data_IF_294515256689
#
_entry.id   IF_294515256689
#
_cell.length_a   1.000
_cell.length_b   1.000
_cell.length_c   1.000
_cell.angle_alpha   90.00
_cell.angle_beta   90.00
_cell.angle_gamma   90.00
#
_symmetry.space_group_name_H-M   'P 1'
#
loop_
_entity.id
_entity.type
_entity.pdbx_description
1 polymer ?
#
# COMPACT_ATOMS: atom_id res chain seq x y z
N UNK A 1 -5.76 -8.79 3.38
CA UNK A 1 -5.44 -9.15 2.06
C UNK A 1 -5.55 -10.42 1.45
N UNK A 2 -6.51 -10.52 0.79
CA UNK A 2 -6.86 -12.64 1.20
C UNK A 2 -6.20 -13.17 0.56
N UNK A 3 -5.63 -14.39 1.15
CA UNK A 3 -4.84 -15.19 0.39
C UNK A 3 -5.80 -15.83 -0.79
N UNK A 4 -4.99 -15.65 -2.14
CA UNK A 4 -5.52 -15.93 -3.50
C UNK A 4 -5.37 -17.01 -3.45
N UNK A 5 -7.00 -17.51 -3.88
CA UNK A 5 -6.37 -18.85 -4.73
C UNK A 5 -6.66 -19.14 -6.03
N UNK A 6 -6.90 -20.41 -6.93
CA UNK A 6 -6.09 -19.98 -8.41
C UNK A 6 -7.09 -19.56 -9.56
N UNK A 7 -7.90 -18.75 -9.03
CA UNK A 7 -8.64 -18.32 -10.23
C UNK A 7 -9.44 -16.97 -10.00
N UNK A 8 -8.21 -16.16 -9.81
CA UNK A 8 -8.65 -14.35 -9.42
C UNK A 8 -8.38 -13.56 -10.63
N UNK A 9 -9.08 -12.98 -11.11
CA UNK A 9 -8.75 -11.59 -12.20
C UNK A 9 -8.50 -10.74 -11.01
N UNK A 10 -7.35 -9.89 -11.25
CA UNK A 10 -7.15 -8.68 -10.91
C UNK A 10 -6.90 -7.58 -11.48
N UNK A 11 -7.67 -6.85 -11.16
CA UNK A 11 -8.39 -5.23 -11.99
C UNK A 11 -6.82 -4.49 -11.21
N UNK A 12 -6.01 -3.72 -12.19
CA UNK A 12 -5.72 -2.43 -11.62
C UNK A 12 -6.21 -1.45 -12.17
N UNK A 13 -6.74 -0.42 -11.47
CA UNK A 13 -7.37 0.64 -12.05
C UNK A 13 -6.07 1.90 -11.68
N UNK A 14 -5.09 2.03 -12.71
CA UNK A 14 -4.05 2.59 -12.76
C UNK A 14 -4.46 4.22 -13.40
N UNK A 15 -4.54 5.16 -13.65
CA UNK A 15 -4.35 6.32 -13.87
C UNK A 15 -2.62 6.37 -14.83
N UNK A 16 -2.51 6.27 -16.22
CA UNK A 16 -1.90 6.18 -16.96
C UNK A 16 -2.19 7.10 -18.11
N UNK A 17 -1.34 7.88 -18.66
CA UNK A 17 -1.61 8.77 -19.29
C UNK A 17 -1.21 8.25 -20.77
N UNK A 18 -0.37 6.83 -21.24
CA UNK A 18 0.41 6.19 -22.02
C UNK A 18 -0.31 4.46 -21.89
N UNK A 19 -0.69 4.46 -22.95
CA UNK A 19 -0.59 2.29 -23.39
C UNK A 19 0.22 1.98 -22.51
N UNK A 20 0.00 0.84 -21.49
CA UNK A 20 1.03 -0.04 -21.34
C UNK A 20 1.55 -0.54 -22.35
N UNK A 21 2.96 -0.65 -22.39
CA UNK A 21 3.84 -1.47 -23.41
C UNK A 21 3.18 -3.23 -23.42
N UNK A 22 2.91 -3.72 -24.33
CA UNK A 22 2.11 -5.03 -25.01
C UNK A 22 3.03 -5.95 -24.34
N UNK A 23 4.32 -5.73 -24.39
CA UNK A 23 5.45 -6.64 -23.35
C UNK A 23 5.06 -6.57 -21.78
N UNK A 24 4.12 -5.73 -21.74
CA UNK A 24 3.75 -5.63 -20.20
C UNK A 24 2.23 -6.49 -19.39
N UNK A 25 1.39 -6.83 -20.88
CA UNK A 25 0.55 -7.61 -20.73
C UNK A 25 0.94 -8.77 -20.23
N UNK A 26 0.40 -9.73 -19.16
CA UNK A 26 0.85 -10.60 -18.76
C UNK A 26 -0.09 -12.01 -19.66
N UNK A 27 0.63 -12.61 -20.99
CA UNK A 27 0.42 -13.25 -21.92
C UNK A 27 -0.27 -14.67 -21.20
N UNK A 28 -1.62 -15.33 -20.60
CA UNK A 28 -1.42 -16.65 -19.98
C UNK A 28 -3.18 -16.87 -19.64
N UNK A 29 -3.61 -17.78 -19.14
CA UNK A 29 -4.88 -18.42 -18.90
C UNK A 29 -5.19 -16.85 -17.76
N UNK A 30 -4.33 -16.45 -16.92
CA UNK A 30 -4.37 -15.61 -16.33
C UNK A 30 -4.61 -14.29 -16.42
N UNK A 31 -5.61 -13.47 -16.43
CA UNK A 31 -5.69 -12.24 -17.13
C UNK A 31 -5.45 -11.22 -15.80
N UNK A 32 -4.77 -10.37 -15.59
CA UNK A 32 -4.70 -9.29 -14.71
C UNK A 32 -5.13 -7.64 -15.85
N UNK A 33 -6.60 -7.90 -16.17
CA UNK A 33 -6.70 -6.64 -16.50
C UNK A 33 -6.63 -5.42 -16.01
N UNK A 34 -5.42 -4.62 -16.26
CA UNK A 34 -4.93 -3.75 -16.47
C UNK A 34 -6.28 -2.63 -16.89
N UNK A 35 -7.11 -1.67 -16.11
CA UNK A 35 -8.06 -1.06 -16.46
C UNK A 35 -7.70 0.22 -16.36
N UNK A 36 -7.00 0.63 -17.75
CA UNK A 36 -6.90 2.17 -17.32
C UNK A 36 -8.08 2.85 -17.17
N UNK A 37 -8.43 3.76 -16.42
CA UNK A 37 -9.24 5.30 -16.19
C UNK A 37 -8.67 5.68 -17.23
N UNK A 38 -9.27 6.16 -18.22
CA UNK A 38 -9.06 6.87 -19.09
C UNK A 38 -8.90 8.94 -18.78
N UNK A 39 -7.30 9.27 -18.36
CA UNK A 39 -7.26 10.52 -17.66
C UNK A 39 -8.08 11.70 -18.35
N UNK A 40 -8.36 11.89 -19.39
CA UNK A 40 -8.96 12.25 -20.63
C UNK A 40 -9.93 13.45 -20.05
N UNK A 41 -11.05 12.61 -18.80
CA UNK A 41 -11.90 13.18 -19.07
C UNK A 41 -12.05 13.32 -17.18
N UNK A 42 -11.01 13.85 -16.61
CA UNK A 42 -10.83 14.62 -15.62
C UNK A 42 -10.59 16.19 -15.73
N UNK A 43 -11.66 16.82 -15.13
CA UNK A 43 -11.33 18.05 -15.62
C UNK A 43 -9.79 18.43 -14.94
N UNK A 44 -9.53 19.87 -16.10
CA UNK A 44 -8.12 19.94 -16.13
C UNK A 44 -8.22 20.77 -14.83
N UNK A 45 -7.01 20.85 -13.57
CA UNK A 45 -6.59 21.03 -12.22
C UNK A 45 -7.38 20.15 -11.25
N UNK A 46 -7.78 19.08 -11.26
CA UNK A 46 -8.16 18.31 -10.26
C UNK A 46 -6.78 17.42 -10.40
N UNK A 47 -5.91 18.05 -9.16
CA UNK A 47 -4.29 17.05 -8.42
C UNK A 47 -4.61 15.70 -7.75
N UNK A 48 -6.06 15.25 -8.10
CA UNK A 48 -6.14 14.57 -7.01
C UNK A 48 -6.70 13.17 -8.01
N UNK A 49 -6.32 12.69 -9.17
CA UNK A 49 -6.80 11.83 -9.90
C UNK A 49 -5.85 10.26 -10.39
N UNK A 50 -4.82 10.61 -9.80
CA UNK A 50 -3.95 9.98 -9.53
C UNK A 50 -3.32 8.47 -8.53
N UNK A 51 -4.04 8.87 -7.70
CA UNK A 51 -4.06 8.03 -6.16
C UNK A 51 -5.36 6.98 -6.04
N UNK A 52 -5.74 5.95 -6.91
CA UNK A 52 -6.63 5.46 -6.92
C UNK A 52 -6.70 4.42 -5.42
N UNK A 53 -5.65 4.42 -5.30
CA UNK A 53 -5.83 3.31 -3.42
C UNK A 53 -6.59 4.41 -2.35
N UNK A 54 -5.95 5.43 -2.47
CA UNK A 54 -6.60 6.61 -1.37
C UNK A 54 -8.09 6.95 -1.36
N UNK A 55 -8.42 7.00 -3.04
CA UNK A 55 -10.04 7.62 -3.23
C UNK A 55 -11.06 5.96 -3.39
N UNK A 56 -10.42 4.76 -3.48
CA UNK A 56 -11.39 4.15 -3.65
C UNK A 56 -10.89 2.79 -2.56
N UNK A 57 -11.99 2.28 -2.17
CA UNK A 57 -11.85 1.10 -1.15
C UNK A 57 -12.52 -0.19 -1.93
N UNK A 58 -12.20 -0.89 -2.52
CA UNK A 58 -12.84 -2.35 -2.98
C UNK A 58 -13.02 -3.14 -1.40
N UNK A 59 -14.21 -4.18 -1.13
CA UNK A 59 -13.77 -5.31 -0.30
C UNK A 59 -15.59 -6.01 -0.60
N UNK A 60 -15.12 -7.51 -0.47
CA UNK A 60 -15.92 -8.39 -0.41
C UNK A 60 -16.69 -8.10 0.95
N UNK A 61 -18.26 -7.99 0.98
CA UNK A 61 -18.82 -7.86 1.91
C UNK A 61 -20.34 -9.66 1.68
N UNK A 62 -20.32 -10.06 3.40
CA UNK A 62 -21.60 -10.72 2.95
C UNK A 62 -22.89 -10.27 3.23
N UNK A 63 -23.96 -10.10 2.19
CA UNK A 63 -25.50 -10.15 2.17
C UNK A 63 -25.98 -10.82 3.23
N UNK A 64 -26.88 -9.49 3.88
CA UNK A 64 -28.33 -10.87 4.38
C UNK A 64 -28.86 -11.56 3.41
N UNK A 65 -28.86 -12.55 3.92
CA UNK A 65 -28.23 -14.03 2.66
C UNK A 65 -27.22 -15.08 2.30
N UNK A 66 -26.15 -14.44 2.35
CA UNK A 66 -24.85 -15.24 3.09
C UNK A 66 -24.37 -14.83 1.63
N UNK A 67 -24.74 -14.23 0.73
CA UNK A 67 -23.90 -13.73 -0.75
C UNK A 67 -22.89 -12.84 -0.55
N UNK A 68 -21.83 -12.95 -1.08
CA UNK A 68 -20.84 -12.35 -1.25
C UNK A 68 -21.05 -11.28 -2.28
N UNK A 69 -21.17 -10.05 -2.19
CA UNK A 69 -21.06 -8.53 -2.92
C UNK A 69 -19.69 -7.56 -2.51
N UNK A 70 -19.21 -7.34 -3.94
CA UNK A 70 -18.41 -6.57 -3.94
C UNK A 70 -18.18 -5.77 -3.70
N UNK A 71 -18.88 -4.61 -3.25
CA UNK A 71 -18.84 -3.09 -2.77
C UNK A 71 -17.34 -2.09 -3.38
N UNK A 72 -17.58 -1.26 -4.06
CA UNK A 72 -16.58 -0.12 -4.00
C UNK A 72 -17.00 1.23 -3.29
N UNK A 73 -16.65 1.44 -2.36
CA UNK A 73 -16.43 2.77 -1.72
C UNK A 73 -15.43 4.21 -2.11
N UNK A 74 -16.31 5.10 -2.80
CA UNK A 74 -15.55 6.04 -2.98
C UNK A 74 -16.01 7.65 -2.67
N UNK A 75 -14.41 8.75 -2.83
CA UNK A 75 -14.76 9.69 -2.35
C UNK A 75 -15.52 10.75 -3.74
N UNK A 76 -16.82 10.92 -3.40
CA UNK A 76 -17.21 11.45 -4.94
C UNK A 76 -16.72 13.19 -4.96
N UNK A 77 -16.03 13.49 -3.90
CA UNK A 77 -15.85 14.70 -4.24
C UNK A 77 -14.65 14.77 -4.67
N UNK A 78 -13.46 13.36 -4.76
CA UNK A 78 -12.19 13.26 -5.55
C UNK A 78 -12.24 12.70 -6.73
N UNK A 79 -13.07 12.05 -7.49
CA UNK A 79 -13.71 10.93 -8.80
C UNK A 79 -14.52 10.94 -9.18
N UNK A 80 -14.94 11.40 -10.15
CA UNK A 80 -15.87 11.46 -11.30
C UNK A 80 -16.88 10.34 -11.49
N UNK A 81 -18.09 10.13 -11.06
CA UNK A 81 -19.18 9.22 -10.92
C UNK A 81 -18.96 8.45 -12.30
N UNK A 82 -19.05 8.91 -12.99
CA UNK A 82 -18.80 8.60 -14.17
C UNK A 82 -17.85 6.87 -14.72
N UNK A 83 -16.63 7.31 -14.09
CA UNK A 83 -15.42 6.61 -13.57
C UNK A 83 -15.86 5.56 -13.39
N UNK A 84 -16.88 5.53 -12.31
CA UNK A 84 -17.34 4.12 -11.88
C UNK A 84 -18.19 3.13 -12.63
N UNK A 85 -19.17 4.22 -13.18
CA UNK A 85 -19.99 3.60 -14.26
C UNK A 85 -19.53 2.39 -15.34
N UNK A 86 -18.23 3.13 -15.46
CA UNK A 86 -17.56 2.38 -16.78
C UNK A 86 -16.73 1.34 -15.44
N UNK A 87 -15.95 1.22 -14.61
CA UNK A 87 -15.43 0.18 -13.84
C UNK A 87 -17.29 -0.95 -13.41
N UNK A 88 -18.24 -0.48 -13.51
CA UNK A 88 -19.49 -1.29 -13.23
C UNK A 88 -19.68 -2.20 -14.37
N UNK A 89 -19.33 -1.74 -15.67
CA UNK A 89 -19.84 -2.15 -17.02
C UNK A 89 -18.70 -3.27 -17.03
N UNK A 90 -17.24 -3.34 -16.23
CA UNK A 90 -16.76 -4.49 -16.79
C UNK A 90 -16.61 -5.48 -15.35
N UNK A 91 -17.35 -4.82 -14.80
CA UNK A 91 -17.41 -5.74 -13.46
C UNK A 91 -18.95 -6.11 -13.00
N UNK A 92 -19.60 -6.87 -13.57
CA UNK A 92 -20.55 -7.10 -13.03
C UNK A 92 -20.92 -7.35 -11.67
N UNK A 93 -22.55 -6.81 -10.85
CA UNK A 93 -22.28 -6.82 -9.93
C UNK A 93 -21.28 -5.92 -8.62
N UNK A 94 -20.76 -5.54 -9.57
CA UNK A 94 -19.76 -3.98 -8.53
C UNK A 94 -20.92 -3.02 -8.35
N UNK A 95 -21.12 -2.99 -7.17
CA UNK A 95 -21.64 -1.71 -6.01
C UNK A 95 -20.90 -0.79 -5.59
N UNK A 96 -21.20 0.69 -6.42
CA UNK A 96 -20.30 1.95 -6.30
C UNK A 96 -21.38 2.80 -5.03
N UNK A 97 -20.16 2.27 -4.27
CA UNK A 97 -21.22 3.27 -2.69
C UNK A 97 -20.87 4.72 -2.50
N UNK A 98 -20.89 5.79 -2.51
CA UNK A 98 -20.86 7.19 -2.06
C UNK A 98 -19.59 6.64 -0.22
N UNK A 99 -19.21 7.25 -0.41
CA UNK A 99 -18.17 7.38 1.28
C UNK A 99 -18.95 8.51 2.41
N UNK A 100 -19.75 7.81 2.70
CA UNK A 100 -20.71 9.00 3.77
C UNK A 100 -19.77 8.55 5.35
N UNK A 101 -18.58 9.06 5.14
CA UNK A 101 -17.31 8.89 6.71
C UNK A 101 -17.58 7.35 6.51
N UNK A 102 -16.36 7.18 7.75
CA UNK A 102 -15.06 8.11 7.86
C UNK A 102 -14.40 8.35 6.48
N UNK A 103 -13.74 9.29 6.36
CA UNK A 103 -12.70 9.39 5.01
C UNK A 103 -11.77 8.46 5.88
N UNK A 104 -11.18 7.55 4.88
CA UNK A 104 -9.93 6.66 5.25
C UNK A 104 -9.73 6.26 4.02
N UNK A 105 -8.36 6.81 3.72
CA UNK A 105 -7.78 6.95 2.82
C UNK A 105 -6.79 5.06 2.69
N UNK A 106 -7.03 4.36 1.39
CA UNK A 106 -6.53 3.07 1.28
C UNK A 106 -5.33 2.74 1.79
N UNK A 107 -4.15 3.72 1.78
CA UNK A 107 -3.16 3.76 2.11
C UNK A 107 -2.51 3.60 3.79
N UNK A 108 -3.60 4.00 4.21
CA UNK A 108 -3.32 4.17 5.83
C UNK A 108 -3.90 2.58 6.80
N UNK A 109 -4.48 1.69 5.73
CA UNK A 109 -5.03 0.34 5.98
C UNK A 109 -4.39 -0.95 5.44
N UNK A 110 -3.62 -2.03 6.08
CA UNK A 110 -2.98 -3.32 5.73
C UNK A 110 -4.32 -4.17 6.25
N UNK A 111 -5.22 -5.34 5.37
CA UNK A 111 -5.51 -6.34 6.06
C UNK A 111 -4.83 -7.25 5.79
N UNK A 112 -5.08 -8.22 7.26
CA UNK A 112 -4.24 -9.56 7.34
C UNK A 112 -4.61 -10.58 5.97
N UNK A 113 -3.58 -11.54 5.90
CA UNK A 113 -3.49 -12.25 5.10
C UNK A 113 -5.45 -13.46 5.17
N UNK A 114 -5.94 -13.73 6.61
CA UNK A 114 -6.89 -14.17 7.08
C UNK A 114 -8.32 -13.52 6.79
N UNK A 115 -7.88 -11.80 6.33
CA UNK A 115 -8.59 -11.32 6.50
C UNK A 115 -9.42 -10.78 8.30
N UNK A 116 -8.93 -11.61 9.19
CA UNK A 116 -9.25 -11.23 10.99
C UNK A 116 -9.15 -10.30 11.47
N UNK A 117 -7.77 -9.71 10.99
CA UNK A 117 -7.30 -8.34 11.22
C UNK A 117 -6.96 -7.47 10.06
N UNK A 118 -6.72 -6.10 10.60
CA UNK A 118 -6.28 -5.12 9.85
C UNK A 118 -5.42 -4.05 10.96
N UNK A 119 -4.11 -3.87 10.38
CA UNK A 119 -3.19 -2.74 10.45
C UNK A 119 -3.52 -1.52 10.47
N UNK A 120 -3.01 -0.47 10.89
CA UNK A 120 -3.91 1.04 10.66
C UNK A 120 -2.28 1.61 11.23
N UNK A 121 -2.44 2.84 10.48
CA UNK A 121 -1.50 3.64 10.42
C UNK A 121 -1.78 5.15 11.66
N UNK A 122 -1.18 5.24 12.45
CA UNK A 122 -1.49 5.90 13.65
C UNK A 122 -2.16 7.81 13.64
N UNK A 123 -1.74 8.16 12.81
CA UNK A 123 -2.51 8.82 12.13
C UNK A 123 -3.64 9.38 11.81
N UNK A 124 -4.08 8.40 10.72
CA UNK A 124 -6.01 7.91 10.57
C UNK A 124 -6.57 8.18 12.22
N UNK A 125 -5.78 7.51 13.19
CA UNK A 125 -6.69 7.83 14.38
C UNK A 125 -6.11 8.93 15.35
N UNK A 126 -5.04 9.82 14.90
CA UNK A 126 -4.81 11.20 15.24
C UNK A 126 -5.67 12.20 14.93
N UNK A 127 -5.99 11.88 13.37
CA UNK A 127 -6.93 12.78 12.78
C UNK A 127 -8.21 12.53 13.46
N UNK A 128 -8.93 11.66 13.38
CA UNK A 128 -10.40 11.19 13.81
C UNK A 128 -10.00 11.55 15.67
N UNK A 129 -8.82 12.15 16.17
CA UNK A 129 -8.84 12.49 17.90
C UNK A 129 -8.21 14.03 17.32
N UNK A 130 -8.74 14.89 16.54
CA UNK A 130 -8.02 16.29 16.49
C UNK A 130 -9.06 16.92 17.38
N UNK A 131 -8.13 17.91 18.45
CA UNK A 131 -8.91 18.88 19.08
C UNK A 131 -9.96 17.75 20.12
N UNK A 132 -10.10 16.88 20.58
CA UNK A 132 -10.33 15.83 21.75
C UNK A 132 -9.86 15.80 22.61
N UNK A 133 -9.73 15.36 24.02
CA UNK A 133 -9.35 15.00 24.95
C UNK A 133 -10.08 14.30 26.08
N UNK A 134 -9.49 13.55 26.92
CA UNK A 134 -10.14 12.54 27.90
C UNK A 134 -11.11 11.98 27.42
N UNK A 135 -12.27 11.63 27.83
CA UNK A 135 -12.90 10.31 27.87
C UNK A 135 -13.78 10.60 25.98
N UNK A 136 -13.97 11.97 25.39
CA UNK A 136 -14.33 12.49 24.07
C UNK A 136 -13.03 11.62 23.33
N UNK A 137 -11.98 11.77 23.39
CA UNK A 137 -10.84 11.29 22.75
C UNK A 137 -10.86 9.54 22.83
N UNK A 138 -11.26 8.96 23.85
CA UNK A 138 -10.91 7.73 24.01
C UNK A 138 -12.44 7.13 23.40
N UNK A 139 -13.76 7.75 23.26
CA UNK A 139 -15.07 7.54 22.87
C UNK A 139 -14.75 7.37 20.97
N UNK A 140 -13.86 8.66 20.37
CA UNK A 140 -14.00 8.58 19.25
C UNK A 140 -12.84 7.93 18.51
N UNK A 141 -11.69 6.43 19.32
CA UNK A 141 -10.99 5.56 18.93
C UNK A 141 -12.44 4.64 18.89
N UNK A 142 -13.02 4.21 20.05
CA UNK A 142 -14.02 3.19 20.04
C UNK A 142 -15.24 3.14 19.06
N UNK A 143 -15.29 4.27 18.92
CA UNK A 143 -16.66 4.68 17.51
C UNK A 143 -15.69 4.27 16.40
N UNK A 144 -14.50 4.75 16.03
CA UNK A 144 -13.26 4.45 14.78
C UNK A 144 -13.54 3.57 14.82
N UNK A 145 -13.04 2.27 15.89
CA UNK A 145 -12.81 0.82 15.61
C UNK A 145 -13.74 0.12 15.15
N UNK A 146 -15.08 0.25 16.00
CA UNK A 146 -16.35 -0.23 15.03
C UNK A 146 -16.50 -0.21 14.00
N UNK A 147 -16.38 1.30 13.54
CA UNK A 147 -16.45 1.61 11.76
C UNK A 147 -15.64 0.65 10.98
N UNK A 148 -14.80 0.67 11.81
CA UNK A 148 -13.68 -0.47 10.53
C UNK A 148 -13.38 -1.88 11.24
N UNK A 149 -14.19 -2.25 11.94
CA UNK A 149 -15.02 -3.91 12.20
C UNK A 149 -15.87 -4.11 11.28
N UNK A 150 -16.71 -2.97 11.05
CA UNK A 150 -18.22 -3.53 11.01
C UNK A 150 -17.88 -3.27 9.10
N UNK A 151 -16.91 -2.24 8.63
CA UNK A 151 -16.96 -2.13 7.11
C UNK A 151 -15.98 -3.20 6.69
N UNK A 152 -14.79 -3.59 7.15
CA UNK A 152 -13.88 -5.05 6.88
C UNK A 152 -14.16 -5.89 6.89
N UNK A 153 -14.89 -6.54 8.43
CA UNK A 153 -15.51 -7.65 8.69
C UNK A 153 -14.13 -8.03 9.49
N UNK A 154 -13.14 -7.07 10.18
CA UNK A 154 -12.03 -7.64 10.98
C UNK A 154 -12.39 -7.68 12.86
N UNK A 155 -11.76 -8.75 13.11
CA UNK A 155 -11.64 -8.95 14.63
C UNK A 155 -10.96 -7.69 15.36
N UNK A 156 -9.73 -7.98 14.78
CA UNK A 156 -8.51 -7.49 15.67
C UNK A 156 -8.01 -5.68 14.66
N UNK A 157 -7.48 -4.91 15.66
CA UNK A 157 -7.14 -3.24 14.83
C UNK A 157 -6.20 -3.60 15.69
N UNK A 158 -4.53 -3.85 14.58
CA UNK A 158 -3.41 -2.76 15.22
C UNK A 158 -2.95 -1.82 14.56
N UNK A 159 -2.86 -0.77 15.83
CA UNK A 159 -2.50 0.84 15.24
C UNK A 159 -1.06 0.72 15.51
N UNK A 160 -0.20 1.14 14.18
CA UNK A 160 0.65 1.08 13.89
C UNK A 160 1.69 2.36 13.84
N UNK A 161 2.58 2.99 14.76
CA UNK A 161 3.10 4.04 15.02
C UNK A 161 2.31 5.16 15.86
N UNK A 162 1.28 3.88 17.11
CA UNK A 162 0.35 5.18 18.07
C UNK A 162 1.65 5.61 19.00
N UNK A 163 2.88 4.99 19.36
CA UNK A 163 3.30 5.09 20.33
C UNK A 163 5.02 4.97 19.94
N UNK A 164 5.84 6.16 20.56
CA UNK A 164 7.23 6.22 20.01
C UNK A 164 7.81 4.75 19.86
N UNK A 165 7.55 3.44 20.70
CA UNK A 165 7.92 2.73 20.88
C UNK A 165 7.89 1.81 19.37
N UNK A 166 6.55 2.17 19.18
CA UNK A 166 6.39 1.89 17.65
C UNK A 166 6.66 2.77 16.49
N UNK A 167 7.70 3.82 16.51
CA UNK A 167 8.39 4.34 15.92
C UNK A 167 7.71 5.56 15.15
N UNK A 168 6.98 6.07 15.94
CA UNK A 168 6.44 7.08 16.16
C UNK A 168 7.52 8.33 16.10
N UNK A 169 7.46 9.63 15.52
CA UNK A 169 8.24 10.50 15.41
C UNK A 169 7.88 12.37 15.19
N UNK A 170 8.14 12.98 16.64
CA UNK A 170 7.46 14.49 16.70
C UNK A 170 6.44 14.34 16.64
N UNK A 171 5.43 12.70 17.35
CA UNK A 171 3.85 13.10 16.97
C UNK A 171 3.34 12.39 15.92
N UNK A 172 4.13 12.13 14.96
CA UNK A 172 3.45 11.61 13.17
C UNK A 172 4.00 10.59 13.29
N UNK A 173 3.27 9.62 12.35
CA UNK A 173 4.05 8.48 11.87
C UNK A 173 5.65 8.24 10.63
N UNK A 174 6.17 7.63 10.01
CA UNK A 174 7.51 7.87 9.34
C UNK A 174 6.99 8.67 8.10
N UNK A 175 5.77 8.20 7.22
CA UNK A 175 5.52 8.44 6.22
C UNK A 175 3.80 8.60 6.24
N UNK A 176 3.27 9.47 5.28
CA UNK A 176 1.93 10.42 5.10
C UNK A 176 1.31 8.82 5.15
N UNK A 177 1.44 7.39 4.75
CA UNK A 177 0.90 6.59 4.59
C UNK A 177 1.95 5.33 5.07
N UNK A 178 0.72 4.20 5.96
CA UNK A 178 1.34 3.08 6.21
C UNK A 178 2.27 2.03 5.24
N UNK A 179 1.08 2.26 4.13
CA UNK A 179 1.46 1.32 2.99
C UNK A 179 3.11 1.58 2.06
N UNK A 180 3.68 2.96 2.60
CA UNK A 180 5.10 3.02 2.31
C UNK A 180 5.80 3.10 3.09
N UNK A 181 5.53 2.23 4.21
CA UNK A 181 6.83 2.10 5.42
C UNK A 181 6.39 0.48 5.85
N UNK A 182 4.89 0.08 5.90
CA UNK A 182 4.66 -1.23 6.24
C UNK A 182 4.01 -1.90 5.16
N UNK A 183 4.30 -3.46 4.60
CA UNK A 183 3.44 -3.73 3.56
C UNK A 183 3.13 -5.88 4.28
N UNK A 184 2.20 -6.01 3.57
CA UNK A 184 1.63 -7.16 4.35
C UNK A 184 1.68 -8.35 3.31
N UNK A 185 2.58 -9.89 3.26
CA UNK A 185 2.79 -10.25 1.81
C UNK A 185 2.13 -11.53 2.56
N UNK A 186 1.43 -11.84 2.80
CA UNK A 186 0.49 -13.02 3.56
C UNK A 186 0.80 -13.45 4.29
N UNK A 187 0.82 -15.11 4.41
CA UNK A 187 1.29 -16.16 5.87
C UNK A 187 2.06 -17.51 5.55
N UNK A 188 2.68 -17.47 6.17
CA UNK A 188 3.32 -18.88 5.87
C UNK A 188 2.69 -19.88 6.28
N UNK A 189 2.78 -21.27 6.46
CA UNK A 189 2.33 -22.53 6.39
C UNK A 189 2.05 -22.08 8.18
N UNK A 190 2.65 -22.20 8.62
CA UNK A 190 2.74 -22.02 10.20
C UNK A 190 1.90 -20.88 10.60
N UNK A 191 1.36 -19.97 9.81
CA UNK A 191 0.61 -19.04 10.51
C UNK A 191 1.14 -17.55 10.97
N UNK A 192 2.70 -17.82 10.47
CA UNK A 192 3.20 -16.54 10.72
C UNK A 192 2.78 -15.08 9.86
N UNK A 193 2.85 -14.03 9.79
CA UNK A 193 2.27 -13.37 8.54
C UNK A 193 4.05 -12.64 8.49
N UNK A 194 3.89 -12.71 7.46
CA UNK A 194 5.79 -11.89 6.55
C UNK A 194 4.85 -10.29 6.43
N UNK A 195 5.53 -9.55 7.13
CA UNK A 195 5.72 -8.39 7.44
C UNK A 195 6.54 -7.87 6.57
N UNK A 196 6.48 -6.48 6.09
CA UNK A 196 7.99 -5.79 5.05
C UNK A 196 7.40 -4.76 5.91
N UNK A 197 8.76 -4.15 6.45
CA UNK A 197 8.94 -2.77 6.99
C UNK A 197 10.13 -2.42 5.96
N UNK A 198 10.49 -0.79 6.01
CA UNK A 198 11.04 -0.08 5.49
C UNK A 198 12.45 0.01 5.84
N UNK A 199 13.47 -0.15 5.25
CA UNK A 199 14.59 -0.12 5.97
C UNK A 199 15.75 1.47 5.06
N UNK A 200 16.32 2.02 5.70
CA UNK A 200 17.29 3.09 5.36
C UNK A 200 18.63 2.76 5.98
N UNK A 201 19.06 2.89 4.89
CA UNK A 201 20.90 2.15 5.26
C UNK A 201 21.93 3.43 4.36
N UNK A 202 22.97 3.09 4.94
CA UNK A 202 23.78 4.58 3.68
C UNK A 202 23.48 4.30 2.52
N UNK A 203 24.11 2.48 1.82
CA UNK A 203 24.13 2.86 0.69
C UNK A 203 22.62 2.93 0.19
N UNK A 204 21.55 3.29 0.42
CA UNK A 204 20.24 3.96 -0.04
C UNK A 204 20.26 4.86 -0.16
N UNK A 205 21.14 6.17 0.42
CA UNK A 205 20.80 7.43 0.50
C UNK A 205 21.79 8.44 -0.63
N UNK A 206 21.58 9.18 -1.56
CA UNK A 206 21.75 9.66 -2.24
C UNK A 206 22.32 11.41 -2.41
N UNK A 207 21.84 11.89 -1.03
CA UNK A 207 22.14 13.08 -0.84
C UNK A 207 22.92 13.17 -0.17
N UNK A 208 22.93 14.39 0.94
CA UNK A 208 23.55 14.34 2.45
C UNK A 208 23.19 14.00 3.33
N UNK A 209 24.09 13.49 4.70
CA UNK A 209 22.90 12.70 5.58
C UNK A 209 22.95 13.83 6.37
N UNK A 210 21.82 14.16 7.14
CA UNK A 210 21.10 14.72 8.10
C UNK A 210 20.64 14.19 9.32
N UNK A 211 20.54 14.99 10.50
CA UNK A 211 19.63 14.42 11.60
C UNK A 211 18.25 13.97 11.33
N UNK A 212 17.59 14.40 10.24
CA UNK A 212 16.13 13.91 10.22
C UNK A 212 16.05 12.58 9.08
N UNK A 213 17.11 12.51 8.20
CA UNK A 213 17.10 10.85 8.01
C UNK A 213 17.75 9.96 8.94
N UNK A 214 18.40 10.27 10.32
CA UNK A 214 18.66 9.53 11.34
C UNK A 214 17.49 9.07 12.39
N UNK A 215 16.94 10.06 12.44
CA UNK A 215 15.73 10.36 12.96
C UNK A 215 14.44 9.33 12.29
N UNK A 216 14.00 9.64 11.02
CA UNK A 216 13.56 8.51 10.21
C UNK A 216 14.37 7.11 9.80
N UNK A 217 14.94 6.94 9.96
CA UNK A 217 15.91 5.33 10.33
C UNK A 217 15.79 4.73 11.04
N UNK A 218 15.98 5.60 12.79
CA UNK A 218 14.79 5.33 14.19
C UNK A 218 13.73 4.39 14.48
N UNK A 219 13.06 5.73 13.16
CA UNK A 219 11.30 5.29 13.77
C UNK A 219 11.18 3.82 12.72
N UNK A 220 11.94 3.94 11.79
CA UNK A 220 11.94 2.76 10.78
C UNK A 220 12.22 1.82 11.90
N UNK A 221 13.43 1.36 12.60
CA UNK A 221 13.98 0.08 13.12
C UNK A 221 12.89 -0.22 14.46
N UNK A 222 12.31 1.23 14.96
CA UNK A 222 11.47 1.02 16.23
C UNK A 222 10.12 0.68 15.96
N UNK A 223 10.09 0.48 14.47
CA UNK A 223 8.52 -0.09 13.96
C UNK A 223 8.68 -1.60 13.41
N UNK A 224 10.48 -1.91 12.63
CA UNK A 224 10.72 -3.83 13.06
C UNK A 224 10.65 -4.14 14.20
N UNK A 225 10.78 -3.52 15.32
CA UNK A 225 10.99 -4.23 16.64
C UNK A 225 9.99 -4.41 16.84
N UNK A 226 8.92 -3.41 16.65
CA UNK A 226 7.75 -3.51 17.45
C UNK A 226 6.86 -4.89 16.86
N UNK A 227 7.35 -4.75 15.56
CA UNK A 227 6.10 -6.02 14.69
C UNK A 227 7.18 -7.32 14.70
N UNK A 228 8.38 -7.36 15.06
CA UNK A 228 9.16 -9.12 15.52
C UNK A 228 8.74 -9.21 16.95
N UNK A 229 7.79 -8.24 18.16
CA UNK A 229 7.68 -8.64 19.54
C UNK A 229 6.44 -8.94 19.59
N UNK A 230 5.84 -10.39 19.78
CA UNK A 230 4.43 -11.22 19.84
C UNK A 230 3.74 -10.04 20.96
N UNK A 231 4.21 -10.10 21.78
CA UNK A 231 3.68 -8.57 22.91
C UNK A 231 2.91 -7.76 22.78
N UNK A 232 3.54 -6.98 21.62
CA UNK A 232 3.05 -5.57 21.03
C UNK A 232 1.77 -6.00 20.10
N UNK A 233 1.10 -6.86 19.55
CA UNK A 233 0.39 -7.21 18.87
C UNK A 233 -0.52 -8.74 19.02
N UNK A 234 -0.58 -8.50 20.46
CA UNK A 234 -1.88 -10.00 21.02
C UNK A 234 -1.75 -11.02 20.62
N UNK A 235 -0.64 -11.46 20.30
CA UNK A 235 0.00 -12.69 20.31
C UNK A 235 0.28 -13.20 18.34
N UNK A 236 -0.05 -11.59 17.96
CA UNK A 236 0.19 -11.87 15.88
C UNK A 236 1.96 -12.40 16.08
N UNK A 237 1.92 -13.77 15.30
CA UNK A 237 3.32 -14.37 14.79
C UNK A 237 3.75 -13.21 13.60
N UNK A 238 4.84 -12.52 13.29
CA UNK A 238 5.28 -11.66 12.40
C UNK A 238 6.60 -11.78 12.19
N UNK A 239 6.76 -12.28 10.84
CA UNK A 239 8.24 -12.11 10.52
C UNK A 239 8.77 -10.88 9.80
N UNK A 240 9.54 -10.29 10.01
CA UNK A 240 9.56 -9.44 9.74
C UNK A 240 11.15 -9.31 8.13
N UNK A 241 10.87 -9.05 7.29
CA UNK A 241 11.56 -8.58 5.78
C UNK A 241 11.61 -7.36 6.24
N UNK A 242 13.33 -6.63 6.38
CA UNK A 242 13.31 -5.30 5.62
C UNK A 242 13.42 -5.07 4.57
N UNK A 243 12.79 -4.09 3.79
CA UNK A 243 12.64 -3.52 2.46
C UNK A 243 13.57 -2.21 2.69
N UNK A 244 14.52 -1.74 0.96
CA UNK A 244 14.89 -0.44 1.15
C UNK A 244 13.72 0.29 1.15
N UNK A 245 14.60 2.00 1.72
CA UNK A 245 13.68 3.14 1.37
C UNK A 245 14.82 3.86 0.85
N UNK A 246 14.85 4.37 -0.20
CA UNK A 246 15.80 5.53 -1.18
C UNK A 246 15.53 6.76 -1.06
N UNK A 247 16.57 7.24 -0.49
CA UNK A 247 16.36 8.78 0.14
C UNK A 247 17.24 9.33 -0.72
N UNK A 248 15.97 10.43 -1.75
CA UNK A 248 16.51 11.11 -2.98
C UNK A 248 17.14 12.47 -2.34
N UNK A 249 16.44 13.35 -2.24
CA UNK A 249 16.22 14.72 -1.48
C UNK A 249 15.15 14.77 -0.26
N UNK A 250 15.82 14.62 1.09
CA UNK A 250 14.99 14.57 2.50
C UNK A 250 13.98 16.02 1.91
N UNK A 251 14.69 17.23 1.76
CA UNK A 251 14.15 18.74 1.89
C UNK A 251 12.77 19.06 1.20
N UNK A 252 12.46 18.00 -0.09
CA UNK A 252 11.35 17.79 -1.08
C UNK A 252 10.62 16.42 -0.54
N UNK A 253 10.84 15.72 0.68
CA UNK A 253 10.22 14.70 0.61
C UNK A 253 10.64 13.54 -0.22
N UNK A 254 11.29 13.36 -1.19
CA UNK A 254 11.77 12.61 -2.26
C UNK A 254 12.15 11.21 -1.69
N UNK A 255 11.00 10.16 -1.72
CA UNK A 255 11.76 8.94 -0.93
C UNK A 255 10.83 7.54 -1.74
N UNK A 256 12.03 6.65 -2.18
CA UNK A 256 11.73 5.60 -3.22
C UNK A 256 11.36 4.63 -2.10
N UNK A 257 9.62 4.49 -1.95
CA UNK A 257 9.86 3.10 -0.71
C UNK A 257 9.46 2.00 -1.84
N UNK A 258 10.02 0.94 -1.29
CA UNK A 258 9.77 -0.65 -2.10
C UNK A 258 8.64 -1.23 -1.55
N UNK A 259 8.53 -0.95 -0.16
CA UNK A 259 7.21 -1.43 0.42
C UNK A 259 5.44 -0.95 -0.09
N UNK A 260 5.80 -0.02 -1.20
CA UNK A 260 4.58 0.79 -1.68
C UNK A 260 4.79 -0.45 -3.05
N UNK A 261 4.47 -1.33 -2.64
CA UNK A 261 4.10 -2.65 -3.76
C UNK A 261 3.08 -3.42 -3.85
N UNK A 262 2.70 -4.36 -4.64
CA UNK A 262 1.43 -5.22 -4.59
C UNK A 262 2.28 -6.31 -4.27
N UNK A 263 1.31 -7.78 -3.93
CA UNK A 263 1.26 -8.44 -3.63
C UNK A 263 0.57 -9.68 -4.38
N UNK A 264 0.71 -10.67 -4.81
CA UNK A 264 -0.18 -11.42 -5.97
C UNK A 264 0.57 -12.77 -4.74
N UNK A 265 -0.65 -13.21 -5.03
CA UNK A 265 -0.57 -15.34 -4.67
C UNK A 265 -1.39 -15.99 -5.57
N UNK A 266 -0.61 -16.70 -5.80
CA UNK A 266 -1.05 -17.88 -6.73
C UNK A 266 -0.58 -19.35 -6.06
N UNK A 267 -1.01 -20.28 -7.06
CA UNK A 267 -1.16 -21.68 -6.36
C UNK A 267 0.50 -22.20 -6.40
N UNK A 268 1.46 -21.54 -6.94
CA UNK A 268 2.43 -21.87 -7.08
C UNK A 268 3.67 -20.64 -6.36
N UNK A 269 2.64 -19.91 -5.61
CA UNK A 269 3.40 -19.26 -4.13
C UNK A 269 3.48 -17.85 -4.71
N UNK A 270 4.30 -16.70 -4.43
CA UNK A 270 4.01 -15.59 -4.06
C UNK A 270 4.73 -14.48 -5.07
N UNK A 271 4.18 -13.43 -5.47
CA UNK A 271 4.66 -12.39 -6.85
C UNK A 271 4.86 -10.93 -5.97
N UNK A 272 5.93 -10.60 -5.72
CA UNK A 272 6.26 -9.12 -5.78
C UNK A 272 6.22 -8.47 -6.45
N UNK A 273 5.33 -7.16 -6.97
CA UNK A 273 5.47 -6.48 -7.75
C UNK A 273 5.94 -4.80 -6.92
N UNK A 274 7.38 -4.99 -7.52
CA UNK A 274 8.13 -3.52 -6.77
C UNK A 274 8.21 -2.55 -7.63
N UNK A 275 8.10 -1.53 -7.43
CA UNK A 275 8.14 -0.50 -8.23
C UNK A 275 9.96 0.29 -8.19
N UNK A 276 9.65 -0.06 -10.09
CA UNK A 276 11.35 0.51 -10.06
C UNK A 276 11.37 2.09 -10.21
N UNK A 277 12.31 2.71 -9.64
CA UNK A 277 12.99 3.64 -9.35
C UNK A 277 14.42 3.68 -9.98
N UNK A 278 14.75 2.93 -11.28
CA UNK A 278 15.56 3.64 -11.99
C UNK A 278 15.08 4.81 -12.80
N UNK A 279 15.89 6.03 -12.87
CA UNK A 279 15.66 7.22 -13.24
C UNK A 279 15.49 6.76 -15.02
N UNK A 280 14.31 7.60 -15.59
CA UNK A 280 14.23 7.15 -16.43
C UNK A 280 15.43 8.14 -17.31
N UNK A 281 15.71 7.91 -18.63
CA UNK A 281 16.45 8.80 -19.80
C UNK A 281 16.17 9.95 -19.94
N UNK A 282 14.70 10.49 -19.44
CA UNK A 282 14.30 12.11 -19.89
C UNK A 282 14.21 12.64 -18.68
N UNK A 283 14.55 11.97 -17.53
CA UNK A 283 14.63 12.62 -16.18
C UNK A 283 16.04 13.11 -15.69
N UNK A 284 16.22 14.62 -15.92
CA UNK A 284 17.66 15.44 -16.45
C UNK A 284 18.92 14.93 -15.44
N UNK A 285 20.31 14.81 -15.69
CA UNK A 285 21.18 14.95 -15.46
C UNK A 285 20.99 14.31 -13.89
N UNK A 286 20.68 12.82 -13.88
CA UNK A 286 21.27 12.46 -12.78
C UNK A 286 22.70 12.09 -12.59
N UNK A 287 23.02 12.17 -11.35
CA UNK A 287 24.71 11.97 -11.03
C UNK A 287 25.14 10.70 -11.81
N UNK A 288 26.34 11.05 -12.06
CA UNK A 288 26.86 9.61 -12.93
C UNK A 288 27.14 8.67 -11.22
N UNK A 289 26.16 7.25 -11.42
CA UNK A 289 26.34 6.05 -10.57
C UNK A 289 24.83 6.27 -10.27
N UNK A 290 24.15 7.19 -10.26
CA UNK A 290 22.87 6.80 -9.38
C UNK A 290 21.77 5.07 -10.07
N UNK A 291 21.80 5.17 -11.80
CA UNK A 291 21.24 4.21 -12.13
C UNK A 291 21.88 2.84 -11.60
N UNK A 292 23.38 2.76 -11.81
CA UNK A 292 24.04 1.64 -11.46
C UNK A 292 23.71 1.24 -9.81
N UNK A 293 23.60 2.00 -9.10
CA UNK A 293 23.44 1.89 -7.69
C UNK A 293 22.03 1.53 -7.65
N UNK A 294 21.39 2.16 -7.87
CA UNK A 294 19.63 1.37 -7.78
C UNK A 294 19.32 -0.05 -8.28
N UNK A 295 19.83 -0.24 -9.56
CA UNK A 295 20.23 -1.35 -9.83
C UNK A 295 20.64 -2.15 -8.83
N UNK A 296 22.13 -2.10 -8.38
CA UNK A 296 22.54 -2.88 -7.87
C UNK A 296 21.85 -3.02 -6.53
N UNK A 297 20.95 -2.41 -5.86
CA UNK A 297 20.62 -2.10 -4.63
C UNK A 297 19.00 -3.54 -5.21
N UNK A 298 18.24 -3.22 -6.12
CA UNK A 298 16.99 -3.89 -7.31
C UNK A 298 17.47 -5.96 -6.71
N UNK A 299 18.79 -6.10 -7.33
CA UNK A 299 19.35 -7.29 -7.63
C UNK A 299 19.64 -7.36 -5.68
N UNK A 300 20.36 -6.67 -5.05
CA UNK A 300 20.52 -7.80 -3.54
C UNK A 300 19.35 -7.54 -3.32
N UNK A 301 18.03 -6.90 -3.70
CA UNK A 301 16.42 -7.01 -3.57
C UNK A 301 15.73 -8.43 -3.71
N UNK A 302 16.15 -8.67 -4.92
CA UNK A 302 15.44 -9.79 -5.36
C UNK A 302 16.10 -11.08 -4.73
N UNK A 303 17.73 -10.72 -4.29
CA UNK A 303 17.75 -11.98 -3.63
C UNK A 303 17.74 -12.07 -2.11
N UNK A 304 17.39 -11.20 -1.58
CA UNK A 304 16.82 -10.98 0.06
C UNK A 304 15.62 -11.66 -0.15
N UNK A 305 15.02 -11.38 -1.18
CA UNK A 305 13.46 -11.99 -0.86
C UNK A 305 12.96 -13.57 -1.16
N UNK A 306 13.93 -13.80 -2.49
CA UNK A 306 13.94 -15.42 -2.36
C UNK A 306 14.67 -15.85 -1.53
N UNK A 307 15.84 -15.38 -1.43
CA UNK A 307 16.73 -16.44 0.79
C UNK A 307 15.72 -16.54 1.34
N UNK A 308 14.35 -15.41 1.55
CA UNK A 308 13.50 -15.19 2.64
C UNK A 308 12.18 -16.29 2.50
N UNK A 309 12.57 -16.89 1.19
CA UNK A 309 11.10 -17.84 0.45
C UNK A 309 9.60 -16.72 0.74
N UNK A 310 9.89 -15.23 0.58
CA UNK A 310 8.80 -14.45 0.54
C UNK A 310 7.95 -14.86 -0.84
N UNK A 311 8.85 -14.88 -2.09
CA UNK A 311 7.75 -14.96 -3.53
C UNK A 311 8.94 -14.97 -4.39
N UNK A 312 8.71 -14.90 -5.49
CA UNK A 312 9.34 -14.04 -6.53
C UNK A 312 9.11 -12.42 -6.48
N UNK A 313 10.21 -11.46 -7.59
CA UNK A 313 9.79 -10.32 -7.68
C UNK A 313 10.08 -10.05 -9.23
N UNK A 314 9.14 -8.96 -9.82
CA UNK A 314 9.04 -8.78 -10.34
C UNK A 314 9.54 -6.94 -10.29
N UNK A 315 10.15 -6.21 -11.36
CA UNK A 315 10.33 -4.89 -10.57
C UNK A 315 8.98 -4.35 -11.92
N UNK A 316 8.57 -3.02 -11.67
CA UNK A 316 7.42 -2.42 -12.42
C UNK A 316 7.67 -1.13 -13.06
N UNK A 317 8.14 -0.93 -14.53
CA UNK A 317 8.54 0.22 -14.45
C UNK A 317 7.71 1.15 -14.97
N UNK A 318 7.59 2.62 -14.28
CA UNK A 318 6.42 3.42 -14.40
C UNK A 318 6.73 4.71 -13.88
N UNK A 319 7.82 5.04 -14.50
CA UNK A 319 8.51 6.31 -14.02
C UNK A 319 8.01 7.27 -12.46
N UNK A 320 8.55 5.77 -11.52
CA UNK A 320 8.28 5.97 -10.30
C UNK A 320 9.42 6.87 -9.58
N UNK A 321 10.26 6.77 -10.19
CA UNK A 321 11.68 7.98 -9.69
C UNK A 321 11.05 9.23 -9.91
N UNK A 322 10.18 9.82 -10.43
CA UNK A 322 9.69 10.97 -10.96
C UNK A 322 8.26 11.39 -9.63
N UNK A 323 7.59 9.97 -9.63
CA UNK A 323 6.34 10.61 -9.12
C UNK A 323 6.76 9.96 -7.36
N UNK A 324 7.85 9.63 -7.02
CA UNK A 324 8.19 9.71 -5.60
C UNK A 324 8.73 11.41 -4.79
N UNK A 325 8.67 12.21 -5.74
CA UNK A 325 8.81 13.33 -5.81
C UNK A 325 7.56 13.92 -5.10
N UNK A 326 5.92 12.92 -5.34
CA UNK A 326 4.39 13.28 -4.70
C UNK A 326 4.38 12.16 -4.09
N UNK A 327 5.25 11.68 -2.79
CA UNK A 327 5.30 10.61 -1.63
C UNK A 327 4.39 9.81 -2.44
N UNK A 328 4.32 8.71 -3.04
CA UNK A 328 3.76 7.64 -3.83
C UNK A 328 4.49 7.17 -4.75
N UNK A 329 4.02 5.79 -4.79
CA UNK A 329 4.60 4.97 -6.20
C UNK A 329 3.26 3.99 -6.29
N UNK A 330 3.61 2.20 -6.66
CA UNK A 330 2.81 1.60 -7.13
C UNK A 330 1.85 1.18 -6.73
N UNK A 331 1.59 0.95 -5.18
CA UNK A 331 0.70 0.60 -4.78
C UNK A 331 0.05 1.65 -4.05
N UNK A 332 0.47 2.79 -4.43
CA UNK A 332 -0.76 4.64 -4.26
C UNK A 332 -1.47 4.51 -5.55
N UNK A 333 -1.39 3.95 -7.16
CA UNK A 333 -1.75 4.46 -8.12
C UNK A 333 -2.56 3.17 -8.29
N UNK A 334 -2.84 2.11 -7.34
CA UNK A 334 -3.27 0.87 -8.27
C UNK A 334 -3.98 0.81 -6.90
N UNK A 335 -5.26 -0.13 -7.45
CA UNK A 335 -6.70 -0.60 -6.44
C UNK A 335 -6.17 -2.05 -7.19
N UNK A 336 -6.45 -3.22 -6.14
CA UNK A 336 -6.25 -4.60 -6.34
C UNK A 336 -8.21 -4.77 -5.79
N UNK A 337 -8.69 -5.31 -6.52
CA UNK A 337 -9.96 -5.84 -6.82
C UNK A 337 -10.19 -7.68 -6.87
N UNK A 338 -10.55 -8.11 -5.99
CA UNK A 338 -10.80 -9.62 -5.96
C UNK A 338 -12.35 -9.61 -6.72
N UNK A 339 -12.57 -10.88 -7.81
CA UNK A 339 -13.50 -11.86 -7.83
C UNK A 339 -13.44 -12.97 -7.57
N UNK A 340 -14.22 -13.21 -6.62
CA UNK A 340 -14.49 -14.68 -5.69
C UNK A 340 -15.32 -15.18 -7.25
N UNK A 341 -14.63 -16.72 -7.49
CA UNK A 341 -15.68 -17.52 -8.49
C UNK A 341 -16.71 -16.83 -8.32
N UNK A 342 -17.63 -17.37 -9.41
CA UNK A 342 -18.97 -17.52 -10.62
C UNK A 342 -19.43 -18.79 -10.28
#
# INVERSE_FOLDING_TARGET
>A
MHAFGPEVECFVVAPFDRAVPEENRVTGKKRVHLVPLRTERFTPGSSITRWTQDVVHAFSCKTPGGQDQLRLHYNAGRIDPAAFRELQNHIPGLQCLPMNEPRINGGNILIGGTGDFLMAGADLLNWYRRGLTGAARSAARIKLENQLRDKFGVMRIYWVNATEASGRLNGRQPFFHIDMYVSLAGQTDDNTELVFVGEIRNEYVFCNHSPEIAQLKEALDRTARWMENPRNHHGLKCRVLRLPVLVFNEQADHYGCYNNCLVEQTPGGRILYLPDFMPGLNGGKTANGTAQRIAAIQEQLRWKILKWNAGSVRFVSGGFFGLSRKMGSLRCMAKVIQRTGA
#
